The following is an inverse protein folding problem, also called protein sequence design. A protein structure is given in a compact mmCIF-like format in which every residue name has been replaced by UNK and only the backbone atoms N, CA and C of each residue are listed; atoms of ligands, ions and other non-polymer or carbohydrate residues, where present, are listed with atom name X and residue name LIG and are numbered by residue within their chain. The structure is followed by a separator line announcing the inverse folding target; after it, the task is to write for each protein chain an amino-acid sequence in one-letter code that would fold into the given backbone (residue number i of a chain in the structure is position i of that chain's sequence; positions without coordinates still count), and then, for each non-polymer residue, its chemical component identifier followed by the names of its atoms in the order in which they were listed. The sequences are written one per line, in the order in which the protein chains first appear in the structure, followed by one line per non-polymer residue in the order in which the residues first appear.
data_IF_541082828904
#
_entry.id   IF_541082828904
#
_cell.length_a   1.000
_cell.length_b   1.000
_cell.length_c   1.000
_cell.angle_alpha   90.00
_cell.angle_beta   90.00
_cell.angle_gamma   90.00
#
_symmetry.space_group_name_H-M   'P 1'
#
loop_
_entity.id
_entity.type
_entity.pdbx_description
1 polymer ?
#
# COMPACT_ATOMS: atom_id res chain seq x y z
N UNK A 1 -36.97 18.54 -13.16
CA UNK A 1 -35.25 18.33 -12.20
C UNK A 1 -35.84 18.14 -11.14
N UNK A 2 -35.29 16.62 -10.60
CA UNK A 2 -35.18 16.18 -9.27
C UNK A 2 -34.42 16.75 -8.46
N UNK A 3 -34.95 17.44 -7.04
CA UNK A 3 -33.82 17.94 -6.51
C UNK A 3 -32.87 16.67 -5.95
N UNK A 4 -31.48 16.64 -5.90
CA UNK A 4 -30.60 15.82 -5.02
C UNK A 4 -30.70 16.25 -3.57
N UNK A 5 -30.62 15.22 -2.94
CA UNK A 5 -29.70 15.35 -1.58
C UNK A 5 -28.78 15.76 -1.39
N UNK A 6 -28.79 16.60 -0.67
CA UNK A 6 -27.09 17.12 0.05
C UNK A 6 -25.98 15.69 0.06
N UNK A 7 -26.65 14.50 0.07
CA UNK A 7 -26.12 12.99 0.38
C UNK A 7 -25.90 12.66 -0.76
N UNK A 8 -27.23 12.61 -1.84
CA UNK A 8 -26.62 12.39 -3.23
C UNK A 8 -25.73 12.80 -3.95
N UNK A 9 -25.28 14.49 -3.70
CA UNK A 9 -24.32 15.02 -4.55
C UNK A 9 -23.11 15.05 -3.72
N UNK A 10 -22.99 14.67 -2.90
CA UNK A 10 -21.39 14.08 -2.08
C UNK A 10 -21.05 12.32 -2.50
N UNK A 11 -22.25 11.60 -2.85
CA UNK A 11 -21.89 10.40 -2.64
C UNK A 11 -21.86 9.96 -4.54
N UNK A 12 -22.24 10.74 -4.99
CA UNK A 12 -22.93 10.68 -6.40
C UNK A 12 -21.17 11.75 -7.52
N UNK A 13 -20.30 12.15 -6.55
CA UNK A 13 -19.63 13.15 -6.94
C UNK A 13 -18.17 12.10 -7.85
N UNK A 14 -18.08 12.27 -8.77
CA UNK A 14 -17.03 11.88 -9.18
C UNK A 14 -15.52 12.03 -8.89
N UNK A 15 -14.83 11.20 -8.75
CA UNK A 15 -13.74 11.34 -8.10
C UNK A 15 -13.04 11.81 -9.32
N UNK A 16 -11.93 12.79 -8.90
CA UNK A 16 -11.22 13.63 -10.18
C UNK A 16 -9.92 13.41 -9.38
N UNK A 17 -8.47 12.57 -9.96
CA UNK A 17 -7.39 13.03 -9.25
C UNK A 17 -6.83 14.22 -9.15
N UNK A 18 -6.92 15.00 -10.45
CA UNK A 18 -6.46 16.72 -10.70
C UNK A 18 -7.07 17.49 -9.57
N UNK A 19 -8.61 17.48 -9.75
CA UNK A 19 -8.95 18.36 -8.49
C UNK A 19 -8.75 18.11 -7.19
N UNK A 20 -8.53 16.83 -6.33
CA UNK A 20 -8.05 16.48 -5.48
C UNK A 20 -6.64 16.72 -5.17
N UNK A 21 -5.75 17.03 -6.12
CA UNK A 21 -4.33 17.53 -6.43
C UNK A 21 -4.36 18.92 -6.24
N UNK A 22 -4.78 19.35 -7.12
CA UNK A 22 -5.16 21.08 -7.06
C UNK A 22 -5.17 21.29 -5.42
N UNK A 23 -6.91 20.89 -5.28
CA UNK A 23 -6.81 21.22 -3.40
C UNK A 23 -6.08 21.05 -2.26
N UNK A 24 -5.33 20.11 -2.17
CA UNK A 24 -3.72 20.15 -1.41
C UNK A 24 -2.85 21.11 -1.74
N UNK A 25 -2.36 21.46 -3.41
CA UNK A 25 -1.56 22.32 -3.09
C UNK A 25 -1.97 23.45 -2.89
N UNK A 26 -3.44 23.94 -2.92
CA UNK A 26 -4.25 25.12 -2.17
C UNK A 26 -3.85 25.01 -0.86
N UNK A 27 -4.02 23.83 -0.06
CA UNK A 27 -4.37 23.66 1.49
C UNK A 27 -2.44 23.74 1.62
N UNK A 28 -1.65 23.41 0.55
CA UNK A 28 0.04 23.44 1.18
C UNK A 28 0.29 25.35 1.30
N UNK A 29 -0.14 25.88 0.26
CA UNK A 29 -0.19 27.18 -0.10
C UNK A 29 -0.49 28.38 0.85
N UNK A 30 -1.39 28.59 0.80
CA UNK A 30 -3.09 29.08 1.74
C UNK A 30 -2.61 29.26 3.00
N UNK A 31 -2.35 30.32 3.04
CA UNK A 31 -2.32 31.09 4.88
C UNK A 31 -3.68 31.99 4.95
N UNK A 32 -4.63 31.53 6.32
CA UNK A 32 -5.90 32.37 6.66
C UNK A 32 -5.51 33.46 7.10
N UNK A 33 -4.34 34.16 6.99
CA UNK A 33 -4.33 35.50 7.96
C UNK A 33 -2.96 36.21 7.66
N UNK A 34 -2.80 37.26 7.62
CA UNK A 34 -1.50 38.25 7.81
C UNK A 34 -0.04 37.57 8.54
N UNK A 35 -0.64 37.03 9.52
CA UNK A 35 -0.01 36.70 10.78
C UNK A 35 0.97 35.09 10.69
N UNK A 36 -0.31 34.54 10.09
CA UNK A 36 0.19 32.62 9.88
C UNK A 36 1.14 32.56 8.77
N UNK A 37 1.98 31.76 8.53
CA UNK A 37 2.59 30.93 7.54
C UNK A 37 1.98 29.97 7.25
N UNK A 38 2.34 29.84 5.44
CA UNK A 38 1.72 28.93 4.38
C UNK A 38 1.88 27.16 5.39
N UNK A 39 1.27 25.96 5.20
CA UNK A 39 2.14 24.41 5.97
C UNK A 39 3.29 24.53 4.87
N UNK A 40 3.59 24.91 3.44
CA UNK A 40 4.79 25.09 3.01
C UNK A 40 6.19 25.58 3.62
N UNK A 41 5.41 27.11 3.68
CA UNK A 41 6.46 27.93 4.98
C UNK A 41 7.22 27.34 6.05
N UNK A 42 6.21 26.31 6.52
CA UNK A 42 6.60 26.00 7.91
C UNK A 42 6.94 24.33 7.69
N UNK A 43 7.03 23.81 6.55
CA UNK A 43 7.88 22.38 5.84
C UNK A 43 9.45 23.53 5.46
N UNK A 44 9.52 24.55 4.93
CA UNK A 44 10.96 25.06 4.72
C UNK A 44 11.46 25.31 5.79
N UNK A 45 11.20 25.64 7.24
CA UNK A 45 11.72 25.90 8.27
C UNK A 45 11.78 24.57 8.71
N UNK A 46 11.12 23.60 9.29
CA UNK A 46 11.52 22.62 9.40
C UNK A 46 12.18 21.39 8.60
N UNK A 47 12.89 21.84 7.72
CA UNK A 47 13.06 20.65 6.93
C UNK A 47 14.08 20.30 7.04
N UNK A 48 15.28 20.70 7.82
CA UNK A 48 16.68 19.93 8.69
C UNK A 48 16.09 18.88 9.51
N UNK A 49 14.86 18.79 10.40
CA UNK A 49 14.39 18.45 11.10
C UNK A 49 14.09 17.32 10.86
N UNK A 50 13.43 16.88 9.30
CA UNK A 50 12.89 15.42 8.64
C UNK A 50 13.82 14.70 8.35
N UNK A 51 13.30 13.07 9.02
CA UNK A 51 14.10 12.00 9.07
C UNK A 51 14.57 11.67 7.72
N UNK A 52 13.68 12.03 6.45
CA UNK A 52 13.66 11.90 5.38
C UNK A 52 14.69 13.05 3.96
N UNK A 53 15.10 14.02 4.81
CA UNK A 53 15.65 14.90 4.42
C UNK A 53 16.90 14.64 4.01
N UNK A 54 17.69 13.84 3.97
CA UNK A 54 19.31 12.62 4.00
C UNK A 54 19.93 13.85 3.82
N UNK A 55 20.51 13.95 2.66
CA UNK A 55 21.90 14.75 2.62
C UNK A 55 20.99 15.82 1.53
N UNK A 56 19.87 16.66 1.46
CA UNK A 56 19.45 17.33 0.77
C UNK A 56 19.71 18.60 2.10
N UNK A 57 20.46 19.99 1.11
CA UNK A 57 20.17 20.91 1.95
C UNK A 57 19.72 22.45 2.00
N UNK A 58 18.36 21.83 1.77
CA UNK A 58 17.13 22.68 2.08
C UNK A 58 15.45 22.02 1.24
N UNK A 59 14.48 22.13 1.47
CA UNK A 59 13.03 22.08 0.82
C UNK A 59 13.46 21.62 -0.61
N UNK A 60 13.85 23.00 -0.95
CA UNK A 60 13.96 23.47 -2.44
C UNK A 60 15.04 22.61 -3.17
N UNK A 61 16.16 22.08 -2.34
CA UNK A 61 17.21 21.22 -3.34
C UNK A 61 16.41 19.50 -2.78
N UNK A 62 16.02 19.23 -1.88
CA UNK A 62 15.31 17.98 -1.95
C UNK A 62 13.71 17.48 -2.91
N UNK A 63 12.94 18.75 -3.48
CA UNK A 63 11.80 18.52 -4.09
C UNK A 63 12.89 18.76 -5.69
N UNK A 64 13.97 19.45 -5.95
CA UNK A 64 14.55 19.39 -6.62
C UNK A 64 14.97 18.09 -7.43
N UNK A 65 16.00 17.23 -6.60
CA UNK A 65 16.42 15.86 -6.52
C UNK A 65 15.34 14.69 -6.86
N UNK A 66 14.83 14.93 -6.35
CA UNK A 66 13.39 13.86 -6.43
C UNK A 66 11.70 14.65 -7.04
N UNK A 67 12.09 15.72 -8.04
CA UNK A 67 11.21 16.18 -9.21
C UNK A 67 9.83 16.23 -8.35
N UNK A 68 10.11 16.94 -6.85
CA UNK A 68 8.53 17.32 -6.47
C UNK A 68 8.15 18.47 -7.10
N UNK A 69 7.44 19.10 -7.80
CA UNK A 69 7.22 20.50 -8.53
C UNK A 69 5.81 20.60 -7.74
N UNK A 70 4.96 21.11 -7.39
CA UNK A 70 4.05 21.52 -6.93
C UNK A 70 4.10 22.94 -6.78
N UNK A 71 3.05 23.14 -8.19
CA UNK A 71 2.63 24.99 -8.40
C UNK A 71 1.38 24.72 -8.85
N UNK A 72 0.81 26.11 -8.82
CA UNK A 72 -0.79 25.88 -8.40
C UNK A 72 -1.17 26.73 -10.36
N UNK A 73 -0.08 26.94 -10.59
CA UNK A 73 -0.02 27.50 -11.91
C UNK A 73 0.15 26.19 -13.16
N UNK A 74 0.23 24.78 -12.82
CA UNK A 74 0.59 23.71 -13.32
C UNK A 74 -0.33 23.43 -14.09
N UNK A 75 -0.21 23.23 -15.48
CA UNK A 75 -1.10 22.36 -16.29
C UNK A 75 -1.63 21.19 -15.52
N UNK A 76 -2.49 21.10 -15.37
CA UNK A 76 -3.21 19.47 -14.16
C UNK A 76 -3.90 18.69 -15.59
N UNK A 77 -3.99 18.29 -16.86
CA UNK A 77 -4.16 17.92 -17.55
C UNK A 77 -3.61 16.33 -17.60
N UNK A 78 -2.38 16.73 -17.05
CA UNK A 78 -1.49 15.34 -16.82
C UNK A 78 -1.33 14.49 -14.88
N UNK A 79 -2.32 15.26 -14.20
CA UNK A 79 -2.35 14.78 -12.98
C UNK A 79 -3.34 13.07 -13.40
N UNK A 80 -2.43 12.02 -12.79
CA UNK A 80 -3.50 10.62 -12.97
C UNK A 80 -3.47 10.43 -11.29
N UNK A 81 -3.72 9.07 -10.90
CA UNK A 81 -3.81 8.95 -9.50
C UNK A 81 -2.27 8.43 -8.88
N UNK A 82 -1.44 8.32 -9.76
CA UNK A 82 0.06 7.73 -9.17
C UNK A 82 0.65 9.14 -8.97
N UNK A 83 0.60 10.46 -9.55
CA UNK A 83 0.79 11.28 -8.92
C UNK A 83 0.08 12.17 -7.57
N UNK A 84 -1.16 12.34 -7.95
CA UNK A 84 -1.98 12.78 -6.30
C UNK A 84 -1.53 11.95 -5.32
N UNK A 85 -1.00 10.45 -5.82
CA UNK A 85 -0.81 9.56 -4.61
C UNK A 85 0.38 9.66 -3.72
N UNK A 86 1.61 9.73 -4.79
CA UNK A 86 2.79 10.68 -4.42
C UNK A 86 3.02 11.94 -3.86
N UNK A 87 1.78 12.92 -4.02
CA UNK A 87 1.73 13.97 -3.30
C UNK A 87 1.33 13.82 -1.81
N UNK A 88 0.11 13.20 -2.03
CA UNK A 88 -0.45 12.51 -0.83
C UNK A 88 0.57 11.80 0.25
N UNK A 89 1.31 11.12 -0.33
CA UNK A 89 2.83 10.47 0.74
C UNK A 89 3.47 11.38 1.07
N UNK A 90 4.04 12.32 0.40
CA UNK A 90 4.75 13.53 0.57
C UNK A 90 4.75 14.69 1.74
N UNK A 91 3.24 15.14 1.59
CA UNK A 91 2.50 15.68 2.26
C UNK A 91 1.99 15.19 3.86
N UNK A 92 1.91 13.82 3.15
CA UNK A 92 1.41 13.06 4.76
C UNK A 92 2.68 12.83 5.83
N UNK A 93 3.86 12.05 5.38
CA UNK A 93 5.00 12.17 5.72
C UNK A 93 5.67 14.00 6.68
N UNK A 94 5.40 14.51 5.96
CA UNK A 94 6.19 16.05 6.44
C UNK A 94 4.96 16.33 7.62
N UNK A 95 3.66 16.29 6.83
CA UNK A 95 2.66 16.51 8.71
C UNK A 95 2.53 15.50 9.50
N UNK A 96 3.15 14.27 9.06
CA UNK A 96 3.33 13.56 10.58
C UNK A 96 4.83 14.09 11.67
N UNK A 97 5.55 13.82 10.78
CA UNK A 97 6.79 14.62 11.43
C UNK A 97 6.69 16.00 11.97
N UNK A 98 5.75 16.90 11.41
CA UNK A 98 5.18 18.38 12.18
C UNK A 98 4.57 18.53 13.25
N UNK A 99 3.44 17.55 12.91
CA UNK A 99 2.42 17.45 13.78
C UNK A 99 3.35 17.32 15.36
N UNK A 100 4.04 16.98 15.63
CA UNK A 100 5.00 17.02 17.05
C UNK A 100 5.03 18.34 17.56
N UNK A 101 5.23 19.06 16.52
CA UNK A 101 5.34 20.78 16.63
C UNK A 101 4.25 21.59 16.86
N UNK A 102 4.21 22.19 18.29
CA UNK A 102 2.80 22.81 18.85
C UNK A 102 2.78 23.84 17.39
N UNK A 103 3.35 24.63 16.88
CA UNK A 103 3.13 25.50 16.19
C UNK A 103 2.50 24.98 14.48
N UNK A 104 2.86 23.88 14.67
CA UNK A 104 1.90 23.12 13.12
C UNK A 104 1.21 22.28 12.83
N UNK A 105 0.91 21.99 14.56
CA UNK A 105 0.05 20.92 15.01
C UNK A 105 -1.07 20.90 14.14
N UNK A 106 -2.32 21.86 14.04
CA UNK A 106 -3.38 22.59 13.29
C UNK A 106 -3.21 22.34 12.18
N UNK A 107 -2.04 22.71 11.19
CA UNK A 107 -1.87 22.30 9.64
C UNK A 107 -1.85 21.58 8.99
N UNK A 108 -0.86 20.39 10.13
CA UNK A 108 -1.02 19.02 9.89
C UNK A 108 -1.99 18.59 9.69
N UNK A 109 -3.13 18.52 10.72
CA UNK A 109 -4.03 17.92 11.18
C UNK A 109 -5.16 18.06 10.25
N UNK A 110 -5.02 19.01 9.53
CA UNK A 110 -6.04 19.69 8.14
C UNK A 110 -5.83 19.42 6.92
N UNK A 111 -4.33 18.43 7.01
CA UNK A 111 -3.67 18.04 5.80
C UNK A 111 -3.89 16.49 6.26
N UNK A 112 -3.83 15.73 7.37
CA UNK A 112 -3.76 14.24 7.49
C UNK A 112 -5.25 13.98 6.81
N UNK A 113 -6.02 15.03 7.40
CA UNK A 113 -7.67 14.46 7.39
C UNK A 113 -8.20 14.51 6.38
N UNK A 114 -7.44 15.59 5.26
CA UNK A 114 -8.09 15.70 3.85
C UNK A 114 -7.33 14.64 3.12
N UNK A 115 -5.96 13.94 3.50
CA UNK A 115 -5.51 12.31 3.09
C UNK A 115 -6.47 11.67 2.87
N UNK A 116 -6.73 11.36 4.93
CA UNK A 116 -7.34 10.34 5.07
C UNK A 116 -8.86 10.51 4.06
N UNK A 117 -9.56 11.37 3.81
CA UNK A 117 -10.39 11.67 2.97
C UNK A 117 -10.63 11.31 1.46
N UNK A 118 -9.58 11.60 0.77
CA UNK A 118 -8.95 11.14 -0.62
C UNK A 118 -9.06 9.61 -0.43
N UNK A 119 -8.06 8.87 0.40
CA UNK A 119 -7.99 7.59 0.82
C UNK A 119 -8.72 6.78 1.52
N UNK A 120 -9.99 7.31 1.74
CA UNK A 120 -11.58 6.62 1.88
C UNK A 120 -12.57 6.79 0.32
N UNK A 121 -12.10 8.07 -0.04
CA UNK A 121 -12.83 8.06 -1.65
C UNK A 121 -11.97 6.73 -2.76
N UNK A 122 -10.83 6.64 -2.73
CA UNK A 122 -10.18 5.74 -3.85
C UNK A 122 -9.96 4.64 -3.00
N UNK A 123 -10.67 3.88 -1.87
CA UNK A 123 -10.35 2.54 -1.15
C UNK A 123 -8.93 2.50 -0.98
N UNK A 124 -8.18 3.71 -0.37
CA UNK A 124 -7.09 3.18 -0.15
C UNK A 124 -6.79 3.32 1.39
N UNK A 125 -5.90 2.94 1.59
CA UNK A 125 -4.56 2.94 3.57
C UNK A 125 -3.59 3.56 3.57
N UNK A 126 -3.97 3.50 4.62
CA UNK A 126 -2.07 4.49 5.32
C UNK A 126 -0.91 2.44 5.83
N UNK A 127 0.25 2.20 5.48
CA UNK A 127 0.72 1.68 5.89
C UNK A 127 2.50 2.31 6.02
N UNK A 128 3.45 1.87 6.95
CA UNK A 128 4.32 1.95 7.22
C UNK A 128 5.93 1.06 6.15
N UNK A 129 6.23 1.35 5.56
CA UNK A 129 8.21 0.77 5.42
C UNK A 129 9.05 2.04 5.50
N UNK A 130 9.87 1.36 6.39
CA UNK A 130 10.94 1.70 6.86
C UNK A 130 10.57 3.44 7.61
N UNK A 131 9.34 3.72 8.73
CA UNK A 131 9.18 4.73 9.15
C UNK A 131 8.72 5.61 8.56
N UNK A 132 8.78 5.46 7.19
CA UNK A 132 7.95 6.47 6.47
C UNK A 132 6.50 5.77 6.12
N UNK A 133 5.49 6.86 6.01
CA UNK A 133 4.00 6.31 5.85
C UNK A 133 3.83 6.34 4.26
N UNK A 134 3.55 5.44 3.35
CA UNK A 134 3.00 5.18 2.06
C UNK A 134 1.59 4.72 2.04
N UNK A 135 0.43 4.87 0.77
CA UNK A 135 -0.45 4.88 0.39
C UNK A 135 -0.89 3.63 -0.19
N UNK A 136 -1.38 2.41 0.07
CA UNK A 136 -2.03 1.26 -0.30
C UNK A 136 -3.30 0.45 -0.47
N UNK A 137 -3.78 0.43 -1.44
CA UNK A 137 -5.10 -0.48 -1.99
C UNK A 137 -5.67 -1.01 -0.64
N UNK A 138 -6.51 -0.89 -0.44
CA UNK A 138 -7.13 -1.28 1.09
C UNK A 138 -7.98 -2.89 0.21
N UNK A 139 -7.74 -3.63 1.05
CA UNK A 139 -8.32 -4.83 0.90
C UNK A 139 -8.19 -5.19 2.30
N UNK A 140 -9.54 -6.04 2.65
CA UNK A 140 -10.12 -6.47 4.01
C UNK A 140 -9.34 -8.24 4.14
N UNK A 141 -9.75 -8.87 3.35
CA UNK A 141 -8.70 -9.71 3.05
C UNK A 141 -7.53 -10.10 3.26
N UNK A 142 -6.77 -9.27 2.99
CA UNK A 142 -4.93 -8.96 3.09
C UNK A 142 -5.28 -8.32 4.34
N UNK A 143 -5.88 -7.69 4.56
CA UNK A 143 -5.68 -6.75 6.14
C UNK A 143 -6.13 -8.18 7.09
N UNK A 144 -6.84 -8.85 7.21
CA UNK A 144 -7.03 -9.97 8.10
C UNK A 144 -6.14 -10.75 8.35
N UNK A 145 -5.62 -11.50 6.93
CA UNK A 145 -4.09 -12.35 6.66
C UNK A 145 -3.24 -11.62 7.20
N UNK A 146 -2.78 -10.52 6.80
CA UNK A 146 -1.70 -9.79 8.28
C UNK A 146 -2.21 -9.69 9.57
N UNK A 147 -3.40 -9.47 9.82
CA UNK A 147 -3.38 -9.63 11.29
C UNK A 147 -3.10 -11.00 12.01
N UNK A 148 -2.89 -12.27 11.21
CA UNK A 148 -2.66 -13.50 11.40
C UNK A 148 -1.65 -14.20 11.47
N UNK A 149 -0.69 -13.20 10.75
CA UNK A 149 0.81 -13.44 9.67
C UNK A 149 1.61 -12.97 11.08
N UNK A 150 2.89 -13.58 10.80
CA UNK A 150 4.21 -13.07 11.57
C UNK A 150 4.21 -11.44 11.03
N UNK A 151 4.81 -10.92 12.10
CA UNK A 151 4.84 -9.14 11.74
C UNK A 151 6.04 -9.17 10.52
N UNK A 152 7.12 -9.36 10.07
CA UNK A 152 7.85 -9.23 9.07
C UNK A 152 6.90 -10.03 7.81
N UNK A 153 5.71 -10.63 7.56
CA UNK A 153 4.95 -11.21 6.83
C UNK A 153 3.70 -10.77 6.33
N UNK A 154 3.15 -10.06 7.51
CA UNK A 154 2.07 -8.95 7.43
C UNK A 154 2.12 -7.48 6.95
N UNK A 155 3.22 -6.88 6.78
CA UNK A 155 3.91 -5.94 6.01
C UNK A 155 3.74 -6.47 4.73
N UNK A 156 5.03 -7.29 4.44
CA UNK A 156 4.97 -8.00 2.89
C UNK A 156 3.77 -7.97 2.63
N UNK A 157 2.50 -8.70 3.31
CA UNK A 157 1.04 -8.70 2.26
C UNK A 157 0.83 -7.41 2.06
N UNK A 158 0.49 -6.42 2.93
CA UNK A 158 -0.38 -4.88 2.92
C UNK A 158 0.41 -4.51 1.85
N UNK A 159 1.76 -4.32 1.87
CA UNK A 159 2.55 -3.46 0.88
C UNK A 159 3.05 -4.30 -0.74
N UNK A 160 2.07 -5.43 -1.06
CA UNK A 160 2.33 -6.28 -2.12
C UNK A 160 1.46 -5.76 -3.40
N UNK A 161 0.92 -4.77 -3.21
CA UNK A 161 0.12 -4.00 -4.02
C UNK A 161 0.40 -2.37 -4.15
N UNK A 162 1.72 -2.37 -3.20
CA UNK A 162 2.17 -0.82 -3.21
C UNK A 162 2.30 -0.31 -5.02
N UNK A 163 1.75 1.29 -5.04
CA UNK A 163 1.78 1.74 -6.32
C UNK A 163 2.55 1.59 -7.17
N UNK A 164 3.80 1.53 -6.45
CA UNK A 164 5.09 1.74 -7.07
C UNK A 164 5.76 0.38 -7.26
N UNK A 165 5.51 -0.13 -6.71
CA UNK A 165 5.34 -1.92 -7.44
C UNK A 165 4.83 -2.38 -8.08
N UNK A 166 4.06 -1.69 -8.78
CA UNK A 166 3.25 -2.18 -10.56
C UNK A 166 4.75 -2.29 -11.24
N UNK A 167 4.71 -3.41 -11.98
CA UNK A 167 5.60 -3.90 -13.06
C UNK A 167 6.85 -4.50 -12.01
N UNK A 168 7.03 -4.41 -10.88
CA UNK A 168 8.70 -5.05 -9.99
C UNK A 168 7.64 -6.38 -9.87
N UNK A 169 8.44 -6.88 -10.89
CA UNK A 169 7.83 -8.94 -10.21
C UNK A 169 9.08 -9.40 -9.81
N UNK A 170 10.38 -9.07 -9.59
CA UNK A 170 11.68 -9.15 -8.68
C UNK A 170 11.18 -9.13 -7.17
N UNK A 171 10.56 -7.77 -6.89
CA UNK A 171 10.21 -7.42 -5.16
C UNK A 171 8.46 -8.46 -4.96
N UNK A 172 7.92 -9.22 -5.96
CA UNK A 172 6.80 -9.60 -6.31
C UNK A 172 6.74 -10.64 -5.54
N UNK A 173 8.26 -11.38 -6.54
CA UNK A 173 9.12 -12.28 -6.10
C UNK A 173 9.45 -12.57 -4.90
N UNK A 174 10.18 -12.20 -4.17
CA UNK A 174 10.37 -11.87 -3.08
C UNK A 174 9.61 -12.36 -2.11
N UNK A 175 8.70 -11.34 -2.12
CA UNK A 175 7.48 -11.26 -1.16
C UNK A 175 7.14 -13.06 -1.37
N UNK A 176 6.79 -13.27 -2.06
CA UNK A 176 5.70 -14.69 -2.21
C UNK A 176 7.06 -15.94 -2.21
N UNK A 177 8.40 -15.77 -2.02
CA UNK A 177 8.83 -16.75 -1.48
C UNK A 177 9.13 -16.63 0.00
N UNK A 178 8.72 -15.12 0.54
CA UNK A 178 9.19 -15.25 2.40
C UNK A 178 7.84 -15.92 1.87
N UNK A 179 6.54 -15.75 2.14
CA UNK A 179 5.23 -15.75 2.17
C UNK A 179 5.43 -17.71 1.71
N UNK A 180 5.52 -18.36 0.93
CA UNK A 180 6.17 -19.73 0.79
C UNK A 180 6.94 -20.53 1.67
N UNK A 181 7.80 -19.38 2.17
CA UNK A 181 8.59 -20.04 3.44
C UNK A 181 8.23 -20.39 4.63
N UNK A 182 7.37 -19.53 5.21
CA UNK A 182 6.44 -19.23 6.37
C UNK A 182 5.57 -20.09 6.21
N UNK A 183 4.95 -20.80 4.84
CA UNK A 183 3.96 -21.24 4.98
C UNK A 183 4.22 -23.44 4.84
N UNK A 184 5.33 -23.44 4.18
CA UNK A 184 5.94 -24.45 3.98
C UNK A 184 6.00 -25.29 5.51
N UNK A 185 6.26 -24.94 6.10
CA UNK A 185 6.28 -26.05 7.92
C UNK A 185 4.85 -26.28 8.47
N UNK A 186 4.12 -25.29 7.74
CA UNK A 186 2.78 -25.87 8.34
C UNK A 186 1.72 -26.68 6.81
N UNK A 187 2.45 -27.00 5.83
CA UNK A 187 2.10 -27.67 4.92
C UNK A 187 0.91 -28.80 4.60
N UNK A 188 1.80 -29.88 5.85
CA UNK A 188 0.93 -30.77 6.18
C UNK A 188 -0.60 -30.95 6.82
N UNK A 189 -0.47 -29.52 8.02
CA UNK A 189 -1.65 -29.12 8.38
C UNK A 189 -2.98 -28.23 7.77
N UNK A 190 -2.37 -27.69 6.96
CA UNK A 190 -2.97 -26.95 5.65
C UNK A 190 -3.53 -27.67 4.40
N UNK A 191 -2.94 -28.85 4.18
CA UNK A 191 -3.55 -29.69 3.79
C UNK A 191 -4.86 -30.63 4.08
N UNK A 192 -4.59 -30.78 5.45
CA UNK A 192 -5.88 -31.37 6.20
C UNK A 192 -7.18 -30.46 6.41
N UNK A 193 -6.71 -29.45 5.99
CA UNK A 193 -7.96 -28.03 5.79
C UNK A 193 -8.25 -27.65 4.56
N UNK A 194 -7.37 -27.29 3.89
CA UNK A 194 -8.09 -27.48 2.60
C UNK A 194 -6.62 -27.38 1.27
N UNK A 195 -7.21 -29.67 1.01
CA UNK A 195 -5.86 -30.04 0.23
C UNK A 195 -5.75 -29.54 -1.11
N UNK A 196 -6.58 -29.05 -1.93
CA UNK A 196 -6.69 -28.53 -3.27
C UNK A 196 -6.15 -27.08 -2.94
N UNK A 197 -6.76 -25.81 -2.00
CA UNK A 197 -5.71 -25.11 -2.56
C UNK A 197 -4.29 -24.57 -2.29
N UNK A 198 -4.19 -25.58 -0.96
CA UNK A 198 -2.39 -25.41 -0.61
C UNK A 198 -1.79 -26.54 -1.51
N UNK A 199 -2.23 -27.43 -2.53
CA UNK A 199 -1.30 -28.34 -3.45
C UNK A 199 -1.22 -27.47 -4.32
N UNK A 200 -2.25 -26.44 -4.87
CA UNK A 200 -2.69 -25.61 -6.37
C UNK A 200 -1.32 -24.08 -5.61
N UNK A 201 -1.38 -23.49 -4.45
CA UNK A 201 -0.15 -22.79 -3.81
C UNK A 201 0.86 -23.65 -4.27
N UNK A 202 1.27 -24.40 -3.73
CA UNK A 202 2.73 -25.07 -3.73
C UNK A 202 2.88 -25.35 -5.12
N UNK A 203 1.93 -26.00 -5.85
CA UNK A 203 2.55 -26.28 -7.51
C UNK A 203 2.78 -24.78 -8.10
N UNK A 204 2.26 -23.66 -8.09
CA UNK A 204 2.57 -22.32 -8.41
C UNK A 204 3.73 -21.84 -7.78
N UNK A 205 3.91 -21.80 -7.09
CA UNK A 205 4.98 -21.34 -6.24
C UNK A 205 6.44 -22.36 -6.70
N UNK A 206 6.45 -22.97 -6.90
CA UNK A 206 7.48 -24.19 -7.93
C UNK A 206 7.27 -24.01 -9.85
N UNK A 207 6.66 -23.48 -9.83
CA UNK A 207 6.35 -23.46 -11.37
C UNK A 207 6.54 -21.91 -11.89
N UNK A 208 5.89 -21.04 -10.90
CA UNK A 208 6.56 -19.41 -11.85
C UNK A 208 7.92 -18.77 -11.19
N UNK A 209 9.08 -19.49 -10.63
CA UNK A 209 10.25 -19.03 -10.83
C UNK A 209 10.39 -18.17 -9.09
N UNK A 210 9.87 -18.50 -8.53
CA UNK A 210 9.16 -18.32 -6.85
C UNK A 210 10.53 -19.10 -6.12
N UNK A 211 10.29 -19.75 -6.09
CA UNK A 211 11.76 -20.65 -5.36
C UNK A 211 12.63 -21.32 -6.09
N UNK A 212 12.67 -21.53 -7.89
CA UNK A 212 13.52 -22.28 -8.52
C UNK A 212 13.52 -21.29 -10.15
N UNK A 213 14.70 -21.36 -10.17
CA UNK A 213 15.05 -21.23 -11.65
C UNK A 213 14.38 -21.68 -12.70
N UNK A 214 13.05 -21.28 -12.87
CA UNK A 214 12.37 -22.34 -13.99
C UNK A 214 12.44 -21.50 -15.40
N UNK A 215 13.28 -20.84 -16.01
CA UNK A 215 13.21 -19.98 -16.76
C UNK A 215 14.38 -20.26 -17.74
N UNK A 216 15.07 -21.05 -16.92
CA UNK A 216 16.37 -21.40 -17.81
C UNK A 216 15.78 -23.18 -18.86
N UNK A 217 16.37 -23.10 -19.45
CA UNK A 217 15.85 -24.77 -20.53
C UNK A 217 16.65 -25.69 -19.85
N UNK A 218 18.19 -25.36 -19.44
CA UNK A 218 19.36 -26.13 -18.55
C UNK A 218 18.58 -26.38 -16.97
N UNK A 219 17.80 -25.76 -16.51
CA UNK A 219 17.48 -26.20 -15.06
C UNK A 219 16.22 -27.60 -15.39
N UNK A 220 16.60 -28.02 -14.51
CA UNK A 220 15.41 -29.26 -14.16
C UNK A 220 14.37 -29.30 -13.36
N UNK A 221 14.12 -28.01 -13.21
CA UNK A 221 12.93 -26.89 -13.06
C UNK A 221 12.30 -26.40 -14.03
N UNK A 222 12.61 -26.49 -15.43
CA UNK A 222 12.09 -25.88 -16.54
C UNK A 222 10.61 -26.01 -16.75
N UNK A 223 9.79 -24.99 -16.76
CA UNK A 223 8.73 -24.84 -16.79
C UNK A 223 8.58 -23.81 -18.38
N UNK A 224 7.60 -24.61 -19.12
CA UNK A 224 8.04 -24.06 -20.77
C UNK A 224 6.65 -22.71 -20.93
N UNK A 225 5.81 -23.15 -20.02
CA UNK A 225 4.71 -22.16 -20.31
C UNK A 225 5.13 -20.66 -19.82
N UNK A 226 6.08 -20.86 -18.26
CA UNK A 226 6.73 -19.13 -18.04
C UNK A 226 7.49 -18.51 -19.27
N UNK A 227 8.06 -19.61 -20.29
CA UNK A 227 8.99 -18.73 -21.37
C UNK A 227 8.53 -18.25 -22.34
N UNK A 228 6.77 -18.01 -21.86
CA UNK A 228 6.18 -17.75 -23.12
C UNK A 228 5.16 -16.38 -22.54
N UNK A 229 5.07 -16.80 -20.98
CA UNK A 229 4.42 -15.87 -20.40
C UNK A 229 4.66 -13.74 -19.92
N UNK A 230 3.77 -13.04 -20.92
CA UNK A 230 4.32 -11.79 -20.85
C UNK A 230 4.74 -11.26 -18.97
N UNK A 231 5.05 -10.19 -18.94
CA UNK A 231 5.20 -9.69 -17.33
C UNK A 231 4.16 -9.30 -16.96
N UNK A 232 2.97 -9.06 -17.75
CA UNK A 232 1.55 -8.83 -16.98
C UNK A 232 0.73 -9.52 -16.87
N UNK A 233 0.82 -10.82 -17.61
CA UNK A 233 0.11 -11.90 -17.05
C UNK A 233 0.82 -12.51 -16.12
N UNK A 234 2.27 -12.59 -15.81
CA UNK A 234 3.43 -13.41 -14.74
C UNK A 234 3.14 -12.37 -13.28
N UNK A 235 2.87 -10.91 -13.53
CA UNK A 235 2.30 -9.87 -12.44
C UNK A 235 1.13 -10.67 -11.92
N UNK A 236 -0.07 -10.49 -12.51
CA UNK A 236 -1.34 -11.43 -12.63
C UNK A 236 -1.52 -12.59 -11.60
N UNK A 237 -0.74 -13.68 -12.23
CA UNK A 237 -0.42 -14.78 -11.03
C UNK A 237 0.75 -14.70 -10.02
N UNK A 238 0.92 -14.19 -9.87
CA UNK A 238 1.67 -13.28 -8.47
C UNK A 238 0.61 -12.50 -7.67
N UNK A 239 0.03 -11.81 -8.48
CA UNK A 239 -1.58 -11.19 -7.23
C UNK A 239 -2.32 -12.59 -7.13
N UNK A 240 -2.31 -13.28 -7.74
CA UNK A 240 -3.66 -14.53 -7.54
C UNK A 240 -2.58 -15.16 -6.25
N UNK A 241 -1.30 -15.77 -6.62
CA UNK A 241 -0.40 -16.06 -5.62
C UNK A 241 -0.23 -15.64 -4.22
N UNK A 242 -0.31 -14.20 -3.93
CA UNK A 242 -0.74 -13.46 -2.84
C UNK A 242 -1.84 -13.72 -2.32
N UNK A 243 -2.92 -13.40 -2.81
CA UNK A 243 -4.60 -13.93 -2.52
C UNK A 243 -4.57 -15.13 -1.77
N UNK A 244 -3.80 -16.43 -2.36
CA UNK A 244 -3.88 -17.99 -2.11
C UNK A 244 -3.33 -18.17 -0.40
N UNK A 245 -1.83 -17.08 -0.57
CA UNK A 245 -1.29 -16.83 0.66
C UNK A 245 -1.71 -16.22 1.66
N UNK A 246 -2.75 -15.20 1.73
CA UNK A 246 -3.66 -14.73 2.28
C UNK A 246 -4.80 -15.59 2.65
N UNK A 247 -5.87 -16.30 1.97
CA UNK A 247 -6.68 -17.81 2.78
C UNK A 247 -5.68 -18.18 3.34
N UNK A 248 -4.38 -19.09 3.05
CA UNK A 248 -3.77 -19.94 3.81
C UNK A 248 -3.58 -19.70 5.57
N UNK A 249 -3.08 -18.70 5.35
CA UNK A 249 -2.71 -17.58 6.82
C UNK A 249 -4.43 -18.17 7.67
N UNK A 250 -5.01 -17.36 7.08
CA UNK A 250 -6.68 -17.27 7.72
C UNK A 250 -7.26 -18.24 8.30
N UNK A 251 -6.59 -19.52 7.26
CA UNK A 251 -6.79 -21.13 7.40
C UNK A 251 -6.17 -21.76 8.73
N UNK A 252 -4.73 -21.31 9.05
CA UNK A 252 -3.83 -21.58 10.12
C UNK A 252 -4.74 -20.70 11.32
N UNK A 253 -4.96 -19.86 11.48
CA UNK A 253 -5.42 -19.10 12.59
C UNK A 253 -6.58 -19.57 12.88
N UNK A 254 -7.66 -19.58 11.69
CA UNK A 254 -9.25 -20.91 11.92
C UNK A 254 -8.16 -21.64 12.71
N UNK A 255 -7.47 -22.68 12.26
CA UNK A 255 -7.17 -23.73 12.72
C UNK A 255 -6.94 -23.61 14.08
N UNK A 256 -5.89 -22.81 14.82
CA UNK A 256 -5.15 -22.45 16.48
C UNK A 256 -6.83 -22.20 17.10
N UNK A 257 -7.59 -21.71 16.54
CA UNK A 257 -8.89 -21.73 17.00
C UNK A 257 -10.26 -22.78 17.56
N UNK A 258 -9.64 -23.60 16.74
CA UNK A 258 -10.31 -25.03 16.50
C UNK A 258 -10.84 -25.50 17.71
N UNK A 259 -9.92 -25.92 18.66
CA UNK A 259 -9.51 -26.75 19.91
C UNK A 259 -10.57 -25.65 20.77
N UNK A 260 -10.68 -24.66 20.97
CA UNK A 260 -11.35 -23.68 21.58
C UNK A 260 -13.20 -23.66 21.20
N UNK A 261 -13.26 -23.79 19.99
CA UNK A 261 -14.57 -23.86 19.35
C UNK A 261 -14.80 -25.01 19.61
N UNK A 262 -14.06 -26.33 19.48
CA UNK A 262 -14.88 -28.06 19.93
C UNK A 262 -15.13 -27.39 20.97
N UNK A 263 -14.43 -26.96 22.01
CA UNK A 263 -14.62 -27.23 23.63
C UNK A 263 -16.04 -26.75 24.02
N UNK A 264 -16.34 -25.40 23.00
CA UNK A 264 -17.48 -24.17 23.12
C UNK A 264 -18.60 -25.33 22.89
N UNK A 265 -18.98 -25.91 22.11
CA UNK A 265 -19.69 -27.32 21.01
C UNK A 265 -20.12 -28.75 21.85
N UNK A 266 -18.99 -28.71 23.11
CA UNK A 266 -19.21 -29.89 24.04
C UNK A 266 -20.25 -29.73 25.30
N UNK A 267 -19.91 -27.94 25.73
CA UNK A 267 -20.79 -27.37 26.97
C UNK A 267 -22.19 -26.77 26.59
N UNK A 268 -22.45 -27.39 25.45
CA UNK A 268 -23.63 -27.46 24.48
C UNK A 268 -24.74 -28.30 24.72
#
# INVERSE_FOLDING_TARGET
MSRRSFADILLNSEFNPADEYNSLVHLLYDSDSVDHYSFYSLMRMEFGMMPFAGTATSLEDFNQRYHFQFSTDDDLSGVDLDKLLLLCEYILNCAIHMKKNVMCMQESEILINHIQAVCDKISYQEAEIEGLSILVPRNDLINAAAECAPPDVSIDLITFDYWRYRGDLERKRQYLSKFARELEPKRQRLEALSKRLTSDFFYLVNSLNIRHNNVSEDSKKYFEPLGSMSDQELESWYDTLRNMAACLFLLIDYSDHSESINALKKNH
#
